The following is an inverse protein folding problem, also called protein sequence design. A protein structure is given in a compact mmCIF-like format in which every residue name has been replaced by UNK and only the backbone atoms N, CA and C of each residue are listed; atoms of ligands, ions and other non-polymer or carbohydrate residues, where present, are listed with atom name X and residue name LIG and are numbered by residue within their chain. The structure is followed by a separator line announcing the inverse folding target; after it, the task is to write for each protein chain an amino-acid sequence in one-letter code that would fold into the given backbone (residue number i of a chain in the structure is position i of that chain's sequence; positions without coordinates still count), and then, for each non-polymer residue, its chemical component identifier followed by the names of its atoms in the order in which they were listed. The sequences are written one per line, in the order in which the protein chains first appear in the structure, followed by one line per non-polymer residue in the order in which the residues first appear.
data_IF_470989155640
#
_entry.id   IF_470989155640
#
_cell.length_a   1.000
_cell.length_b   1.000
_cell.length_c   1.000
_cell.angle_alpha   90.00
_cell.angle_beta   90.00
_cell.angle_gamma   90.00
#
_symmetry.space_group_name_H-M   'P 1'
#
loop_
_entity.id
_entity.type
_entity.pdbx_description
1 polymer ?
#
# COMPACT_ATOMS: atom_id res chain seq x y z
N UNK A 1 -1.32 -11.91 0.59
CA UNK A 1 -2.08 -11.14 1.56
C UNK A 1 -2.62 -9.46 1.66
N UNK A 2 -2.11 -8.94 0.48
CA UNK A 2 -2.33 -7.61 -0.41
C UNK A 2 -2.89 -7.64 -1.59
N UNK A 3 -3.24 -8.57 -2.46
CA UNK A 3 -3.62 -8.75 -3.90
C UNK A 3 -5.08 -7.40 -3.92
N UNK A 4 -5.60 -6.87 -2.65
CA UNK A 4 -6.87 -6.10 -3.06
C UNK A 4 -6.55 -4.66 -3.43
N UNK A 5 -5.00 -4.61 -2.95
CA UNK A 5 -4.35 -2.94 -2.81
C UNK A 5 -3.88 -2.35 -4.24
N UNK A 6 -4.36 -3.17 -5.06
CA UNK A 6 -3.42 -2.91 -6.72
C UNK A 6 -4.94 -3.20 -7.28
N UNK A 7 -5.34 -2.99 -8.44
CA UNK A 7 -6.04 -2.29 -9.94
C UNK A 7 -5.23 -2.39 -11.57
N UNK A 8 -5.25 -3.65 -12.09
CA UNK A 8 -4.97 -3.00 -13.09
C UNK A 8 -3.60 -3.48 -13.08
N UNK A 9 -2.60 -3.09 -14.82
CA UNK A 9 -1.19 -3.11 -14.70
C UNK A 9 -0.74 -4.56 -13.96
N UNK A 10 0.57 -4.12 -14.10
CA UNK A 10 1.38 -5.38 -13.98
C UNK A 10 1.36 -6.11 -12.81
N UNK A 11 1.44 -7.33 -11.72
CA UNK A 11 1.59 -7.37 -10.46
C UNK A 11 2.83 -6.46 -9.82
N UNK A 12 2.58 -6.36 -8.47
CA UNK A 12 3.25 -5.62 -7.91
C UNK A 12 4.71 -6.49 -7.57
N UNK A 13 5.99 -5.41 -7.35
CA UNK A 13 6.97 -6.67 -7.23
C UNK A 13 7.22 -7.29 -5.84
N UNK A 14 6.98 -8.48 -5.40
CA UNK A 14 7.06 -8.83 -4.20
C UNK A 14 8.04 -8.83 -3.50
N UNK A 15 9.44 -8.44 -3.73
CA UNK A 15 10.49 -8.05 -3.08
C UNK A 15 10.46 -6.89 -2.36
N UNK A 16 9.75 -5.44 -3.05
CA UNK A 16 9.21 -4.73 -2.37
C UNK A 16 8.58 -4.51 -1.46
N UNK A 17 7.64 -4.83 -1.38
CA UNK A 17 6.31 -5.65 -0.31
C UNK A 17 7.25 -5.92 0.82
N UNK A 18 8.21 -7.40 0.20
CA UNK A 18 8.65 -7.64 1.31
C UNK A 18 10.30 -6.95 2.25
N UNK A 19 10.63 -5.96 1.66
CA UNK A 19 11.77 -5.76 2.34
C UNK A 19 10.73 -4.27 2.85
N UNK A 20 9.30 -3.40 2.48
CA UNK A 20 8.73 -2.84 3.26
C UNK A 20 8.42 -3.23 4.85
N UNK A 21 8.08 -4.77 4.49
CA UNK A 21 7.14 -5.20 5.96
C UNK A 21 8.51 -5.62 6.54
N UNK A 22 9.96 -5.62 5.69
CA UNK A 22 10.98 -6.09 7.02
C UNK A 22 11.40 -4.61 7.78
N UNK A 23 11.35 -3.21 6.68
CA UNK A 23 11.32 -1.97 7.31
C UNK A 23 10.21 -1.51 8.46
N UNK A 24 9.34 -2.12 8.18
CA UNK A 24 8.00 -1.88 9.67
C UNK A 24 8.64 -2.77 10.66
N UNK A 25 8.79 -4.03 10.87
CA UNK A 25 9.53 -4.89 11.95
C UNK A 25 10.24 -4.41 12.42
N UNK A 26 11.94 -3.63 11.47
CA UNK A 26 12.83 -3.08 12.36
C UNK A 26 12.24 -1.89 13.53
N UNK A 27 11.39 -1.22 13.03
CA UNK A 27 11.18 -0.21 13.66
C UNK A 27 10.39 -0.17 14.51
N UNK A 28 9.54 -1.68 14.76
CA UNK A 28 8.53 -1.74 15.45
C UNK A 28 7.37 -0.53 15.21
N UNK A 29 6.93 -0.58 13.90
CA UNK A 29 5.81 0.37 13.13
C UNK A 29 4.63 -0.56 12.62
N UNK A 30 3.29 -0.22 13.22
CA UNK A 30 2.10 -0.33 12.86
C UNK A 30 1.54 0.16 11.91
N UNK A 31 0.64 -0.83 10.93
CA UNK A 31 -0.14 -0.58 10.26
C UNK A 31 -1.39 0.58 10.72
N UNK A 32 -1.61 2.07 10.65
CA UNK A 32 -2.95 2.62 11.22
C UNK A 32 -4.10 2.25 11.06
N UNK A 33 -4.00 1.62 9.65
CA UNK A 33 -5.34 1.59 8.99
C UNK A 33 -5.56 2.40 7.83
N UNK A 34 -6.75 2.62 7.12
CA UNK A 34 -7.10 4.10 6.69
C UNK A 34 -8.43 4.13 6.90
N UNK A 35 -8.82 5.37 6.62
CA UNK A 35 -9.93 5.95 6.67
C UNK A 35 -10.46 6.92 4.98
N UNK A 36 -11.64 6.56 4.52
CA UNK A 36 -12.03 6.84 2.84
C UNK A 36 -11.82 5.73 2.01
N UNK A 37 -11.16 6.72 1.11
CA UNK A 37 -10.93 6.27 0.11
C UNK A 37 -9.48 4.94 0.04
N UNK A 38 -10.37 4.03 -0.63
CA UNK A 38 -8.90 2.84 -0.47
C UNK A 38 -7.76 2.61 -1.15
N UNK A 39 -7.84 3.62 -2.49
CA UNK A 39 -6.51 3.67 -3.21
C UNK A 39 -6.08 5.02 -3.04
N UNK A 40 -4.96 5.22 -3.34
CA UNK A 40 -4.25 6.55 -2.89
C UNK A 40 -3.18 7.55 -4.09
N UNK A 41 -3.37 6.38 -5.08
CA UNK A 41 -2.55 6.48 -6.25
C UNK A 41 -3.50 6.28 -7.50
N UNK A 42 -3.56 6.77 -8.81
CA UNK A 42 -4.36 6.68 -9.70
C UNK A 42 -4.16 6.74 -11.01
N UNK A 43 -3.75 6.29 -12.04
CA UNK A 43 -2.99 6.81 -13.46
C UNK A 43 -3.69 5.96 -14.33
N UNK A 44 -4.21 6.52 -15.30
CA UNK A 44 -4.82 6.15 -16.78
C UNK A 44 -6.20 6.77 -16.47
N UNK A 45 -7.08 7.18 -17.76
CA UNK A 45 -8.16 7.67 -17.82
C UNK A 45 -9.42 7.04 -18.25
N UNK A 46 -8.82 5.96 -19.06
CA UNK A 46 -10.11 4.86 -19.57
C UNK A 46 -10.14 3.52 -18.74
N UNK A 47 -11.50 3.04 -18.37
CA UNK A 47 -11.52 1.90 -17.67
C UNK A 47 -10.11 0.50 -18.01
N UNK A 48 -10.06 0.46 -19.16
CA UNK A 48 -9.25 -0.68 -19.78
C UNK A 48 -7.12 -0.01 -19.37
N UNK A 49 -7.07 0.84 -19.18
CA UNK A 49 -6.37 1.36 -19.10
C UNK A 49 -5.43 1.82 -17.42
N UNK A 50 -6.83 1.75 -16.97
CA UNK A 50 -6.97 2.42 -15.48
C UNK A 50 -5.78 1.33 -14.56
N UNK A 51 -5.27 1.88 -13.73
CA UNK A 51 -4.35 1.48 -12.43
C UNK A 51 -4.39 2.01 -11.52
N UNK A 52 -5.14 1.15 -9.74
CA UNK A 52 -4.96 2.28 -9.18
C UNK A 52 -4.18 0.78 -7.96
N UNK A 53 -3.72 2.08 -7.25
CA UNK A 53 -2.57 1.30 -5.98
C UNK A 53 -3.19 2.01 -4.59
N UNK A 54 -2.72 1.19 -3.57
CA UNK A 54 -2.46 1.85 -2.66
C UNK A 54 -1.43 1.89 -1.96
N UNK A 55 -0.55 3.18 -2.55
CA UNK A 55 0.67 3.75 -2.00
C UNK A 55 1.31 4.29 -0.76
N UNK A 56 0.04 4.81 -0.24
CA UNK A 56 0.39 5.63 1.28
C UNK A 56 0.09 4.73 2.46
N UNK A 57 0.82 4.62 3.37
CA UNK A 57 0.49 4.13 4.63
C UNK A 57 0.67 4.70 5.74
N UNK A 58 -0.24 5.12 6.68
CA UNK A 58 0.05 5.47 8.40
C UNK A 58 0.70 4.54 9.09
N UNK A 59 1.48 4.77 9.65
CA UNK A 59 2.37 3.87 10.54
C UNK A 59 2.63 4.43 11.53
N UNK A 60 2.53 3.82 12.91
CA UNK A 60 3.01 4.29 13.69
C UNK A 60 3.76 3.56 14.97
N UNK A 61 4.13 3.71 15.85
CA UNK A 61 4.94 2.91 17.22
C UNK A 61 4.18 2.81 18.22
N UNK A 62 3.96 1.82 19.18
CA UNK A 62 3.50 2.63 20.44
C UNK A 62 3.63 3.59 20.92
N UNK A 63 4.71 4.93 20.82
CA UNK A 63 4.43 6.11 21.46
C UNK A 63 3.62 7.32 20.83
N UNK A 64 3.36 6.42 19.49
CA UNK A 64 2.60 7.24 18.61
C UNK A 64 0.73 7.41 18.31
N UNK A 65 0.29 5.53 18.22
CA UNK A 65 -0.62 5.21 18.19
C UNK A 65 -1.71 6.13 19.39
#
# INVERSE_FOLDING_TARGET
MYSYEKCGGAPREESRMEAFREALEEYFLEDLGYSGVWFTWERGNLPETNIRERLDRGVANDKWK
#
